data_IF_247095535096
#
_entry.id   IF_247095535096
#
_cell.length_a   1.000
_cell.length_b   1.000
_cell.length_c   1.000
_cell.angle_alpha   90.00
_cell.angle_beta   90.00
_cell.angle_gamma   90.00
#
_symmetry.space_group_name_H-M   'P 1'
#
loop_
_entity.id
_entity.type
_entity.pdbx_description
1 polymer ?
#
# COMPACT_ATOMS: atom_id res chain seq x y z
N UNK A 1 -19.91 7.29 13.43
CA UNK A 1 -18.78 7.34 12.42
C UNK A 1 -17.66 7.16 11.57
N UNK A 2 -16.33 6.59 11.45
CA UNK A 2 -15.38 7.44 11.50
C UNK A 2 -15.28 8.24 9.87
N UNK A 3 -15.01 9.18 9.75
CA UNK A 3 -14.63 9.79 8.66
C UNK A 3 -13.85 9.37 7.44
N UNK A 4 -14.26 9.71 6.40
CA UNK A 4 -12.77 9.55 5.66
C UNK A 4 -11.04 9.81 6.08
N UNK A 5 -11.56 11.15 6.25
CA UNK A 5 -10.28 11.93 7.04
C UNK A 5 -9.58 11.03 8.30
N UNK A 6 -10.19 10.66 9.09
CA UNK A 6 -9.81 10.14 10.02
C UNK A 6 -9.32 8.23 10.07
N UNK A 7 -9.64 7.67 8.61
CA UNK A 7 -9.31 6.74 8.11
C UNK A 7 -7.73 6.50 7.51
N UNK A 8 -7.48 7.81 7.11
CA UNK A 8 -6.76 8.70 6.02
C UNK A 8 -5.20 8.44 6.98
N UNK A 9 -6.07 9.09 7.90
CA UNK A 9 -4.84 9.64 8.80
C UNK A 9 -4.07 8.52 9.97
N UNK A 10 -5.16 7.45 10.10
CA UNK A 10 -4.79 5.93 11.03
C UNK A 10 -4.06 5.02 9.95
N UNK A 11 -4.21 5.13 8.38
CA UNK A 11 -3.43 4.43 7.32
C UNK A 11 -1.45 5.04 7.65
N UNK A 12 -1.87 6.52 7.46
CA UNK A 12 -0.82 6.95 7.38
C UNK A 12 0.55 6.24 9.01
N UNK A 13 0.02 6.92 10.34
CA UNK A 13 -0.20 6.06 11.53
C UNK A 13 0.70 4.30 11.13
N UNK A 14 -0.45 3.59 11.14
CA UNK A 14 -0.13 2.15 10.20
C UNK A 14 1.30 2.42 9.87
N UNK A 15 1.13 3.04 8.54
CA UNK A 15 2.53 2.85 8.07
C UNK A 15 3.62 3.19 8.24
N UNK A 16 3.63 4.58 9.39
CA UNK A 16 5.12 5.42 10.13
C UNK A 16 5.53 4.13 10.87
N UNK A 17 4.59 3.30 11.46
CA UNK A 17 4.87 2.55 12.94
C UNK A 17 5.43 0.97 12.21
N UNK A 18 4.94 1.06 11.01
CA UNK A 18 6.23 -0.59 10.49
C UNK A 18 7.41 -0.62 11.16
N UNK A 19 7.48 -1.50 11.54
CA UNK A 19 8.92 -2.06 12.22
C UNK A 19 9.96 -1.47 10.43
N UNK A 20 11.26 -1.19 10.95
CA UNK A 20 11.66 -0.85 9.42
C UNK A 20 12.69 -2.42 9.09
N UNK A 21 12.56 -3.26 9.77
CA UNK A 21 12.75 -4.86 9.32
C UNK A 21 11.85 -5.46 8.51
N UNK A 22 10.81 -5.18 8.33
CA UNK A 22 9.71 -5.82 7.54
C UNK A 22 9.41 -4.53 6.67
N UNK A 23 9.52 -2.98 6.98
CA UNK A 23 9.15 -1.47 5.77
C UNK A 23 9.90 -1.65 4.39
N UNK A 24 9.02 -1.39 4.05
CA UNK A 24 9.83 -1.58 2.31
C UNK A 24 10.58 -0.08 2.15
N UNK A 25 11.81 -0.10 1.91
CA UNK A 25 12.87 0.98 1.47
C UNK A 25 11.80 1.80 0.53
N UNK A 26 12.12 3.12 0.64
CA UNK A 26 11.24 4.63 0.70
C UNK A 26 11.31 4.66 -1.32
N UNK A 27 12.53 4.04 -2.30
CA UNK A 27 12.98 3.99 -3.56
C UNK A 27 11.81 2.37 -3.94
N UNK A 28 12.02 1.41 -3.32
CA UNK A 28 11.16 0.59 -3.50
C UNK A 28 9.65 0.68 -3.23
N UNK A 29 9.23 1.54 -2.46
CA UNK A 29 7.51 1.57 -2.15
C UNK A 29 7.39 2.67 -2.91
N UNK A 30 7.93 3.77 -3.66
CA UNK A 30 7.25 4.53 -5.08
C UNK A 30 6.99 3.95 -5.89
N UNK A 31 8.07 2.87 -6.13
CA UNK A 31 8.35 2.05 -7.25
C UNK A 31 6.94 0.77 -7.40
N UNK A 32 6.22 0.15 -6.31
CA UNK A 32 5.16 -0.15 -6.22
C UNK A 32 4.42 0.53 -6.25
N UNK A 33 4.09 1.70 -5.83
CA UNK A 33 2.85 2.90 -5.66
C UNK A 33 2.62 3.21 -7.39
N UNK A 34 3.79 3.94 -7.94
CA UNK A 34 3.80 3.77 -9.43
C UNK A 34 2.93 2.65 -10.12
N UNK A 35 3.48 1.62 -10.10
CA UNK A 35 2.51 0.11 -10.42
C UNK A 35 1.49 0.22 -9.96
N UNK A 36 0.83 0.73 -9.07
CA UNK A 36 -0.62 0.48 -8.56
C UNK A 36 -1.57 1.62 -9.27
N UNK A 37 -0.58 2.63 -9.33
CA UNK A 37 -1.31 3.80 -10.13
C UNK A 37 -1.83 3.62 -11.20
N UNK A 38 -0.96 2.71 -12.33
CA UNK A 38 -1.02 2.24 -13.51
C UNK A 38 -1.91 1.34 -13.96
N UNK A 39 -2.28 0.64 -12.67
CA UNK A 39 -3.12 -0.79 -12.34
C UNK A 39 -4.83 -0.11 -12.61
N UNK A 40 -5.23 -1.19 -13.71
CA UNK A 40 -6.94 -0.33 -13.61
C UNK A 40 -7.62 -1.21 -12.54
N UNK A 41 -6.93 -2.13 -11.29
CA UNK A 41 -7.31 -2.50 -9.93
C UNK A 41 -7.53 -1.70 -9.00
N UNK A 42 -7.10 -0.31 -9.20
CA UNK A 42 -6.49 0.69 -8.04
C UNK A 42 -8.26 1.40 -8.01
N UNK A 43 -8.91 1.24 -7.27
CA UNK A 43 -10.20 2.09 -6.86
C UNK A 43 -10.37 2.78 -5.58
N UNK A 44 -10.07 4.21 -5.40
CA UNK A 44 -10.12 5.04 -4.20
C UNK A 44 -8.90 4.72 -3.26
N UNK A 45 -7.71 4.36 -3.49
CA UNK A 45 -6.70 3.72 -2.87
C UNK A 45 -6.74 2.28 -2.89
N UNK A 46 -7.47 1.58 -3.03
CA UNK A 46 -7.91 0.30 -2.60
C UNK A 46 -7.55 -0.69 -3.95
N UNK A 47 -6.60 -1.72 -3.59
CA UNK A 47 -6.89 -2.61 -4.78
C UNK A 47 -8.27 -3.59 -5.01
N UNK A 48 -8.93 -3.78 -5.72
CA UNK A 48 -10.11 -4.53 -5.97
C UNK A 48 -9.37 -5.93 -6.20
N UNK A 49 -8.42 -6.39 -6.19
CA UNK A 49 -7.83 -7.82 -6.59
C UNK A 49 -7.52 -8.59 -5.18
N UNK A 50 -7.46 -7.75 -3.69
CA UNK A 50 -7.51 -7.96 -2.88
C UNK A 50 -7.66 -7.44 -1.76
N UNK A 51 -8.39 -6.28 -1.80
CA UNK A 51 -9.21 -5.25 -1.04
C UNK A 51 -8.50 -4.64 0.18
N UNK A 52 -6.99 -4.22 -0.10
CA UNK A 52 -6.39 -4.03 0.73
C UNK A 52 -5.85 -2.29 0.26
N UNK A 53 -5.54 -1.18 0.73
CA UNK A 53 -4.93 -0.31 0.67
C UNK A 53 -3.63 -0.64 -0.14
N UNK A 54 -3.39 0.27 -1.40
CA UNK A 54 -2.13 0.08 -1.99
C UNK A 54 -0.67 0.50 -1.20
N UNK A 55 -0.96 1.63 -0.33
CA UNK A 55 0.00 2.11 0.77
C UNK A 55 0.57 1.64 1.61
N UNK A 56 -0.59 0.58 2.31
CA UNK A 56 -0.44 -0.28 3.06
C UNK A 56 0.40 -1.37 3.15
N UNK A 57 -0.08 -1.88 1.79
CA UNK A 57 0.84 -3.27 1.03
C UNK A 57 1.86 -3.24 0.56
N UNK A 58 2.30 -1.94 0.02
CA UNK A 58 3.21 -1.71 -0.39
C UNK A 58 4.59 -1.39 0.27
N UNK A 59 3.83 -0.77 1.66
CA UNK A 59 5.32 -0.48 2.14
C UNK A 59 5.10 -1.91 3.26
N UNK A 60 5.12 -3.26 3.15
CA UNK A 60 5.49 -4.02 3.79
C UNK A 60 6.25 -4.92 2.86
N UNK A 61 7.52 -5.08 2.86
CA UNK A 61 8.65 -5.82 2.46
C UNK A 61 8.10 -7.50 1.65
N UNK A 62 7.44 -8.01 3.34
CA UNK A 62 6.94 -9.59 2.54
C UNK A 62 5.65 -9.94 1.85
N UNK A 63 5.15 -8.50 1.50
CA UNK A 63 3.59 -7.85 0.60
C UNK A 63 3.97 -8.52 -0.63
N UNK A 64 3.23 -8.96 -1.99
CA UNK A 64 3.39 -9.25 -3.17
C UNK A 64 2.36 -8.34 -4.11
N UNK A 65 2.28 -7.81 -5.35
CA UNK A 65 1.31 -7.96 -5.56
C UNK A 65 0.41 -8.86 -6.16
N UNK A 66 -0.86 -8.96 -5.82
CA UNK A 66 -1.82 -10.20 -6.37
C UNK A 66 -1.69 -10.63 -7.86
N UNK A 67 -1.83 -9.24 -8.69
CA UNK A 67 -1.74 -9.37 -9.97
C UNK A 67 -0.48 -9.20 -10.24
N UNK A 68 0.65 -9.48 -9.63
CA UNK A 68 2.13 -8.96 -10.30
C UNK A 68 2.73 -8.09 -10.84
N UNK A 69 2.11 -7.30 -10.31
CA UNK A 69 3.01 -5.91 -10.90
C UNK A 69 4.41 -5.34 -10.66
N UNK A 70 4.56 -6.16 -8.78
CA UNK A 70 5.41 -5.98 -8.59
C UNK A 70 5.53 -7.41 -7.62
N UNK A 71 7.34 -7.17 -6.77
CA UNK A 71 7.42 -8.58 -6.13
C UNK A 71 7.92 -8.06 -4.61
N UNK A 72 7.57 -8.52 -3.90
CA UNK A 72 8.44 -8.73 -2.23
C UNK A 72 10.05 -8.38 -2.40
#
# INVERSE_FOLDING_TARGET
MITKDEYFKTLKELIENIPQEIKTPADLYEERLKACVECERLVDGMCSACGCYVELRAAKTGNSCPYKMWRA
#
